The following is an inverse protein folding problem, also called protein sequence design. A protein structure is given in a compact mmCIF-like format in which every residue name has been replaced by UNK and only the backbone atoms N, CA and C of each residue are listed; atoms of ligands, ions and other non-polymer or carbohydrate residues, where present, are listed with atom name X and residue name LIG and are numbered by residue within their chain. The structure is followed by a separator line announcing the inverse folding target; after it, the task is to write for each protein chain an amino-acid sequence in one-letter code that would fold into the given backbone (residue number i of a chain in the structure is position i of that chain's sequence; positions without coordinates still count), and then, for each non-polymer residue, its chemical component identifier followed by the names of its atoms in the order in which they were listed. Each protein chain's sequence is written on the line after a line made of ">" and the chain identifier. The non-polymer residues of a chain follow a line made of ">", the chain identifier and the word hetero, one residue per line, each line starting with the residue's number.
data_IF_909587237226
#
_entry.id   IF_909587237226
#
_cell.length_a   1.000
_cell.length_b   1.000
_cell.length_c   1.000
_cell.angle_alpha   90.00
_cell.angle_beta   90.00
_cell.angle_gamma   90.00
#
_symmetry.space_group_name_H-M   'P 1'
#
loop_
_entity.id
_entity.type
_entity.pdbx_description
1 polymer ?
#
# COMPACT_ATOMS: atom_id res chain seq x y z
N UNK A 1 5.71 -5.61 -18.95
CA UNK A 1 4.79 -6.18 -18.93
C UNK A 1 4.73 -5.13 -17.49
N UNK A 2 3.59 -4.56 -17.17
CA UNK A 2 2.62 -3.86 -16.11
C UNK A 2 2.66 -4.66 -15.17
N UNK A 3 3.68 -4.67 -13.45
CA UNK A 3 2.47 -5.81 -12.59
C UNK A 3 1.77 -4.94 -12.17
N UNK A 4 0.95 -6.14 -11.55
CA UNK A 4 -0.29 -5.22 -10.46
C UNK A 4 -0.09 -3.94 -9.59
N UNK A 5 0.80 -4.05 -9.02
CA UNK A 5 1.52 -3.07 -8.20
C UNK A 5 1.56 -1.89 -9.11
N UNK A 6 2.70 -1.85 -10.49
CA UNK A 6 2.65 -0.53 -10.82
C UNK A 6 1.94 0.08 -11.20
N UNK A 7 0.40 -0.33 -11.64
CA UNK A 7 -0.70 0.34 -11.87
C UNK A 7 -1.31 1.15 -10.63
N UNK A 8 -1.47 0.55 -9.17
CA UNK A 8 -1.28 1.19 -7.83
C UNK A 8 -0.68 2.02 -7.72
N UNK A 9 0.34 2.15 -7.35
CA UNK A 9 1.71 3.37 -7.63
C UNK A 9 0.97 4.17 -8.62
N UNK A 10 1.17 3.83 -9.87
CA UNK A 10 0.72 5.23 -10.92
C UNK A 10 -0.55 5.65 -10.51
N UNK A 11 -1.10 5.02 -9.83
CA UNK A 11 -2.43 5.71 -9.40
C UNK A 11 -2.59 6.54 -8.27
N UNK A 12 -1.67 6.08 -7.32
CA UNK A 12 -1.40 7.05 -6.15
C UNK A 12 -0.54 7.77 -6.23
N UNK A 13 0.57 8.02 -7.45
CA UNK A 13 1.56 9.20 -7.53
C UNK A 13 0.14 10.40 -8.33
N UNK A 14 -0.68 9.89 -9.14
CA UNK A 14 -1.66 10.44 -9.77
C UNK A 14 -2.62 11.23 -8.98
N UNK A 15 -2.82 10.88 -7.80
CA UNK A 15 -3.47 10.91 -7.08
C UNK A 15 -2.88 12.00 -5.91
N UNK A 16 -1.90 11.81 -5.83
CA UNK A 16 -0.79 12.67 -4.86
C UNK A 16 -0.63 13.99 -5.71
N UNK A 17 0.01 13.83 -6.75
CA UNK A 17 -0.17 15.13 -7.45
C UNK A 17 -1.14 15.97 -7.84
N UNK A 18 -2.39 15.47 -7.69
CA UNK A 18 -3.87 16.23 -7.20
C UNK A 18 -3.33 16.97 -6.20
N UNK A 19 -3.53 18.36 -5.56
CA UNK A 19 -3.39 18.62 -4.57
C UNK A 19 -4.11 18.88 -2.82
N UNK A 20 -5.12 17.71 -3.19
CA UNK A 20 -5.51 17.13 -2.14
C UNK A 20 -5.87 15.50 -2.17
N UNK A 21 -5.13 14.27 -1.48
CA UNK A 21 -5.25 12.82 -1.50
C UNK A 21 -6.74 12.85 -0.72
N UNK A 22 -8.11 13.17 -1.62
CA UNK A 22 -9.21 12.77 -0.60
C UNK A 22 -9.05 11.55 -0.22
N UNK A 23 -9.57 11.75 0.95
CA UNK A 23 -10.09 10.11 1.81
C UNK A 23 -10.64 8.71 0.88
N UNK A 24 -11.19 9.45 -0.55
CA UNK A 24 -12.01 8.76 -1.27
C UNK A 24 -10.84 7.89 -1.71
N UNK A 25 -9.60 8.59 -2.72
CA UNK A 25 -8.77 8.26 -3.66
C UNK A 25 -8.26 7.19 -2.23
N UNK A 26 -7.61 7.39 -1.14
CA UNK A 26 -7.28 6.39 -0.47
C UNK A 26 -8.12 5.03 -0.05
N UNK A 27 -9.47 4.91 -0.04
CA UNK A 27 -10.15 4.22 -0.48
C UNK A 27 -10.15 2.94 -1.46
N UNK A 28 -10.44 3.70 -2.91
CA UNK A 28 -10.10 3.40 -4.40
C UNK A 28 -8.62 2.30 -4.08
N UNK A 29 -8.27 3.03 -3.92
CA UNK A 29 -6.86 2.10 -3.75
C UNK A 29 -6.56 0.54 -2.60
N UNK A 30 -7.21 0.80 -1.54
CA UNK A 30 -7.59 -0.41 -1.03
C UNK A 30 -8.68 -1.63 -1.60
N UNK A 31 -9.55 -1.09 -1.98
CA UNK A 31 -10.57 -1.75 -2.88
C UNK A 31 -10.04 -2.69 -4.28
N UNK A 32 -8.91 -1.74 -4.99
CA UNK A 32 -7.99 -2.07 -5.77
C UNK A 32 -7.05 -3.18 -5.68
N UNK A 33 -6.36 -3.25 -4.60
CA UNK A 33 -5.59 -3.85 -3.87
C UNK A 33 -5.97 -5.55 -3.98
N UNK A 34 -7.26 -5.10 -3.38
CA UNK A 34 -8.21 -6.36 -2.69
C UNK A 34 -8.80 -6.92 -4.10
N UNK A 35 -9.28 -6.19 -4.96
CA UNK A 35 -9.91 -6.73 -6.63
C UNK A 35 -8.41 -7.52 -7.12
N UNK A 36 -7.39 -7.10 -6.89
CA UNK A 36 -6.42 -7.66 -7.53
C UNK A 36 -5.77 -8.80 -6.80
N UNK A 37 -6.60 -9.26 -5.63
CA UNK A 37 -6.11 -10.44 -4.78
C UNK A 37 -4.59 -10.11 -3.91
N UNK A 38 -4.43 -9.11 -3.84
CA UNK A 38 -3.17 -8.77 -3.14
C UNK A 38 -2.71 -9.60 -1.70
N UNK A 39 -1.71 -10.77 -1.64
CA UNK A 39 -1.52 -11.21 -0.27
C UNK A 39 -0.36 -10.12 0.72
N UNK A 40 -0.07 -10.95 1.91
CA UNK A 40 0.29 -9.97 2.87
C UNK A 40 1.89 -9.49 2.20
N UNK A 41 2.13 -10.60 1.29
CA UNK A 41 3.58 -11.19 0.91
C UNK A 41 3.92 -9.79 -0.36
N UNK A 42 2.62 -9.49 -1.34
CA UNK A 42 2.76 -8.44 -2.25
C UNK A 42 2.79 -7.27 -1.26
N UNK A 43 2.30 -6.86 -0.54
CA UNK A 43 1.94 -5.82 0.69
C UNK A 43 3.20 -5.18 0.80
N UNK A 44 4.33 -6.25 1.33
CA UNK A 44 5.48 -6.04 1.52
C UNK A 44 6.51 -5.40 0.36
N UNK A 45 5.93 -6.58 -0.78
CA UNK A 45 7.32 -6.24 -1.63
C UNK A 45 6.87 -4.85 -2.60
N UNK A 46 5.66 -4.36 -1.85
CA UNK A 46 5.42 -3.61 -3.57
C UNK A 46 5.27 -1.90 -2.80
N UNK A 47 4.53 -2.25 -1.51
CA UNK A 47 4.01 -0.90 -0.64
C UNK A 47 5.26 -0.39 0.53
N UNK A 48 5.80 -1.62 1.00
CA UNK A 48 6.80 -1.33 1.91
C UNK A 48 8.76 -1.02 1.26
N UNK A 49 8.22 -0.10 1.07
CA UNK A 49 9.66 0.84 0.41
C UNK A 49 9.91 2.15 0.98
N UNK A 50 11.38 2.74 0.87
CA UNK A 50 11.93 4.14 1.24
C UNK A 50 11.76 4.83 0.46
N UNK A 51 11.34 4.58 -1.09
CA UNK A 51 11.75 5.25 -1.86
C UNK A 51 10.19 5.51 -2.41
N UNK A 52 9.34 4.91 -2.17
CA UNK A 52 7.86 5.43 -2.31
C UNK A 52 7.26 7.03 -1.31
N UNK A 53 6.37 7.52 -1.89
CA UNK A 53 5.22 8.36 -0.66
C UNK A 53 4.89 7.81 0.37
N UNK A 54 4.94 8.24 1.75
CA UNK A 54 4.62 7.73 2.51
C UNK A 54 3.52 6.60 2.69
N UNK A 55 2.24 7.74 1.84
CA UNK A 55 1.07 7.10 1.41
C UNK A 55 0.75 5.76 1.12
N UNK A 56 2.06 5.13 -0.17
CA UNK A 56 1.75 4.48 -0.23
C UNK A 56 2.17 2.91 0.99
N UNK A 57 2.92 3.51 1.64
CA UNK A 57 3.27 2.69 3.13
C UNK A 57 2.24 2.25 4.17
N UNK A 58 1.44 3.76 4.22
CA UNK A 58 0.01 3.83 5.06
C UNK A 58 -1.15 2.68 4.05
N UNK A 59 -1.22 2.73 3.12
CA UNK A 59 -1.63 1.80 2.06
C UNK A 59 -1.61 0.31 2.82
N UNK A 60 -0.71 -0.15 2.07
CA UNK A 60 0.13 -1.53 2.68
C UNK A 60 -0.32 -2.07 4.37
N UNK A 61 -0.32 -0.99 5.01
CA UNK A 61 0.14 -1.16 6.49
C UNK A 61 -2.01 -1.17 6.77
N UNK A 62 -2.76 -0.23 6.21
CA UNK A 62 -4.16 -0.65 6.61
C UNK A 62 -4.77 -1.74 5.72
N UNK A 63 -4.63 -1.77 4.50
CA UNK A 63 -4.71 -3.49 3.93
C UNK A 63 -4.58 -4.25 4.67
N UNK A 64 -3.32 -4.76 5.10
CA UNK A 64 -2.34 -5.85 5.95
C UNK A 64 -2.88 -5.70 7.00
N UNK A 65 -3.94 -4.96 7.46
CA UNK A 65 -4.30 -5.35 9.09
C UNK A 65 -5.84 -5.44 8.87
N UNK A 66 -6.29 -4.03 8.31
CA UNK A 66 -8.08 -4.67 8.11
C UNK A 66 -8.65 -5.29 7.14
N UNK A 67 -7.59 -5.70 6.32
CA UNK A 67 -8.56 -6.50 4.93
C UNK A 67 -8.27 -8.36 5.02
N UNK A 68 -6.62 -7.67 5.09
CA UNK A 68 -5.63 -9.54 5.27
C UNK A 68 -5.86 -10.13 6.69
N UNK A 69 -6.47 -9.19 7.40
CA UNK A 69 -6.39 -9.39 9.19
C UNK A 69 -5.11 -10.01 9.69
N UNK A 70 -3.90 -9.57 9.19
CA UNK A 70 -2.51 -9.88 9.74
C UNK A 70 -2.31 -9.05 10.66
N UNK A 71 -1.98 -9.44 11.71
CA UNK A 71 -1.53 -9.21 14.00
C UNK A 71 -0.24 -8.04 13.03
N UNK A 72 -0.38 -7.02 14.00
CA UNK A 72 -0.15 -5.59 13.94
C UNK A 72 1.17 -5.90 13.98
N UNK A 73 1.91 -6.79 14.88
CA UNK A 73 3.32 -6.93 15.49
C UNK A 73 4.29 -7.49 14.12
N UNK A 74 3.44 -8.02 13.33
CA UNK A 74 3.95 -9.06 11.98
C UNK A 74 4.05 -7.88 10.92
N UNK A 75 3.00 -6.72 10.98
CA UNK A 75 3.25 -5.88 10.25
C UNK A 75 4.47 -4.84 10.33
N UNK A 76 4.23 -4.54 11.64
CA UNK A 76 5.49 -3.62 12.01
C UNK A 76 6.60 -4.40 11.87
N UNK A 77 7.02 -5.67 12.30
CA UNK A 77 8.60 -6.43 11.98
C UNK A 77 8.70 -6.42 10.48
N UNK A 78 7.63 -6.43 9.58
CA UNK A 78 7.67 -5.81 8.35
C UNK A 78 8.24 -4.65 7.88
N UNK A 79 7.33 -3.37 8.34
CA UNK A 79 8.07 -2.20 8.32
C UNK A 79 9.37 -1.87 8.70
N UNK A 80 9.89 -2.58 9.78
CA UNK A 80 11.20 -2.21 10.28
C UNK A 80 12.32 -3.07 9.30
N UNK A 81 11.59 -4.29 9.08
CA UNK A 81 12.46 -5.38 7.91
C UNK A 81 12.76 -4.51 6.19
N UNK A 82 11.81 -3.60 6.15
CA UNK A 82 11.40 -3.03 5.10
C UNK A 82 11.85 -1.38 5.40
N UNK A 83 12.87 -1.12 6.49
CA UNK A 83 13.71 -0.20 6.91
C UNK A 83 12.73 1.36 6.90
N UNK A 84 10.97 1.34 7.15
CA UNK A 84 10.25 1.99 7.26
C UNK A 84 10.52 2.31 8.23
N UNK A 85 10.18 3.57 8.88
CA UNK A 85 10.67 4.25 9.92
C UNK A 85 9.51 5.29 10.46
#
# INVERSE_FOLDING_TARGET
>A
MVSKADAIIAFFEQCISSESVEVNHYLVAMQKMNSMQFGFRDAVLFFFKENLHVLHNLAGLHYSIAWLGVPADNVMEALNSSKIS
#
